data_IF_361827326141
#
_entry.id   IF_361827326141
#
_cell.length_a   1.000
_cell.length_b   1.000
_cell.length_c   1.000
_cell.angle_alpha   90.00
_cell.angle_beta   90.00
_cell.angle_gamma   90.00
#
_symmetry.space_group_name_H-M   'P 1'
#
loop_
_entity.id
_entity.type
_entity.pdbx_description
1 polymer ?
#
# COMPACT_ATOMS: atom_id res chain seq x y z
N UNK A 1 -36.37 37.42 83.57
CA UNK A 1 -36.92 36.73 82.12
C UNK A 1 -35.05 37.20 81.15
N UNK A 2 -34.42 35.99 81.41
CA UNK A 2 -33.28 35.96 80.58
C UNK A 2 -33.99 34.79 79.36
N UNK A 3 -33.12 34.61 78.02
CA UNK A 3 -33.96 34.24 77.16
C UNK A 3 -32.62 33.05 76.67
N UNK A 4 -31.94 32.25 76.44
CA UNK A 4 -31.37 32.02 76.30
C UNK A 4 -31.32 31.12 74.71
N UNK A 5 -30.42 31.49 73.62
CA UNK A 5 -30.65 31.01 72.23
C UNK A 5 -30.42 29.67 72.00
N UNK A 6 -31.08 28.47 71.15
CA UNK A 6 -30.87 27.40 70.91
C UNK A 6 -29.97 27.95 69.89
N UNK A 7 -28.86 27.44 69.70
CA UNK A 7 -27.83 26.92 68.51
C UNK A 7 -28.13 25.70 68.09
N UNK A 8 -28.86 25.54 67.04
CA UNK A 8 -29.28 24.35 65.77
C UNK A 8 -27.91 24.03 65.46
N UNK A 9 -26.83 22.87 65.71
CA UNK A 9 -25.79 22.75 65.04
C UNK A 9 -26.25 21.89 63.88
N UNK A 10 -26.13 21.91 62.39
CA UNK A 10 -26.43 21.72 60.96
C UNK A 10 -25.30 20.76 60.65
N UNK A 11 -25.43 19.52 61.30
CA UNK A 11 -24.12 18.76 60.64
C UNK A 11 -24.23 18.24 58.95
N UNK A 12 -22.77 19.08 58.59
CA UNK A 12 -23.08 19.08 56.70
C UNK A 12 -22.12 17.39 56.85
N UNK A 13 -23.05 16.48 56.25
CA UNK A 13 -22.34 15.16 55.64
C UNK A 13 -21.76 15.73 54.74
N UNK A 14 -20.51 16.40 54.50
CA UNK A 14 -20.15 16.20 53.32
C UNK A 14 -19.95 14.52 52.33
N UNK A 15 -20.48 14.29 51.60
CA UNK A 15 -19.87 12.90 50.85
C UNK A 15 -18.44 12.70 50.17
N UNK A 16 -17.45 12.12 50.76
CA UNK A 16 -16.43 12.25 49.88
C UNK A 16 -16.71 11.42 48.48
N UNK A 17 -17.02 12.65 47.66
CA UNK A 17 -17.04 11.78 46.35
C UNK A 17 -15.38 11.50 45.47
N UNK A 18 -14.72 10.37 45.38
CA UNK A 18 -13.73 9.94 44.93
C UNK A 18 -13.97 11.10 43.32
N UNK A 19 -13.19 11.44 42.95
CA UNK A 19 -12.98 12.19 41.52
C UNK A 19 -13.29 10.56 40.46
N UNK A 20 -14.45 10.68 40.08
CA UNK A 20 -14.66 9.66 39.18
C UNK A 20 -14.00 10.10 37.70
N UNK A 21 -12.57 9.15 38.16
CA UNK A 21 -11.55 9.39 36.63
C UNK A 21 -12.62 8.54 35.45
N UNK A 22 -12.93 9.48 34.57
CA UNK A 22 -13.58 9.24 33.38
C UNK A 22 -13.04 7.79 32.80
N UNK A 23 -13.45 6.89 33.09
CA UNK A 23 -12.90 5.54 32.40
C UNK A 23 -13.25 5.52 30.99
N UNK A 24 -12.44 4.90 30.31
CA UNK A 24 -13.09 4.92 28.74
C UNK A 24 -14.02 4.32 28.43
N UNK A 25 -14.49 4.25 27.68
CA UNK A 25 -15.95 3.51 26.91
C UNK A 25 -16.12 2.44 25.97
N UNK A 26 -16.82 1.62 26.06
CA UNK A 26 -16.33 0.66 25.01
C UNK A 26 -16.43 1.56 23.32
N UNK A 27 -17.46 2.41 23.35
CA UNK A 27 -17.95 3.14 22.75
C UNK A 27 -16.28 4.45 21.95
N UNK A 28 -15.35 4.57 22.72
CA UNK A 28 -14.42 5.56 22.89
C UNK A 28 -13.11 4.53 22.08
N UNK A 29 -13.12 3.41 22.49
CA UNK A 29 -12.43 2.25 22.78
C UNK A 29 -12.54 1.68 21.13
N UNK A 30 -13.57 1.03 20.64
CA UNK A 30 -13.48 1.04 19.27
C UNK A 30 -13.49 2.51 18.19
N UNK A 31 -13.92 3.41 18.86
CA UNK A 31 -13.81 4.62 17.96
C UNK A 31 -11.98 4.69 17.91
N UNK A 32 -11.45 4.75 18.72
CA UNK A 32 -10.02 4.68 18.64
C UNK A 32 -9.49 4.06 17.69
N UNK A 33 -9.85 2.68 17.80
CA UNK A 33 -9.70 1.74 16.65
C UNK A 33 -9.43 2.34 15.18
N UNK A 34 -10.85 2.56 14.85
CA UNK A 34 -11.20 2.69 13.45
C UNK A 34 -10.42 3.85 12.97
N UNK A 35 -10.29 5.11 13.51
CA UNK A 35 -9.71 6.65 13.27
C UNK A 35 -7.91 5.84 13.46
N UNK A 36 -7.10 5.21 13.96
CA UNK A 36 -6.23 4.89 14.51
C UNK A 36 -5.41 3.76 13.44
N UNK A 37 -6.68 2.89 12.99
CA UNK A 37 -6.35 1.61 11.63
C UNK A 37 -6.33 2.72 10.17
N UNK A 38 -6.98 3.68 10.40
CA UNK A 38 -7.01 4.37 9.25
C UNK A 38 -6.01 5.85 8.83
N UNK A 39 -5.60 6.09 10.42
CA UNK A 39 -4.26 6.65 10.11
C UNK A 39 -3.14 6.34 10.06
N UNK A 40 -2.50 4.48 9.90
CA UNK A 40 -1.56 3.90 10.21
C UNK A 40 -1.79 3.59 8.57
N UNK A 41 -2.77 3.20 8.17
CA UNK A 41 -3.04 3.00 6.90
C UNK A 41 -2.33 4.04 5.71
N UNK A 42 -2.92 5.42 6.16
CA UNK A 42 -2.18 6.33 4.89
C UNK A 42 -0.67 7.05 5.28
N UNK A 43 -0.22 6.30 6.59
CA UNK A 43 0.96 6.72 6.74
C UNK A 43 1.74 5.99 6.32
N UNK A 44 1.27 4.70 6.26
CA UNK A 44 2.39 3.16 5.70
C UNK A 44 2.30 3.27 4.12
N UNK A 45 1.34 3.59 3.47
CA UNK A 45 0.83 3.82 2.19
C UNK A 45 1.74 4.87 1.34
N UNK A 46 1.86 6.26 1.97
CA UNK A 46 2.60 7.51 2.12
C UNK A 46 3.82 7.18 2.05
N UNK A 47 4.80 6.71 3.24
CA UNK A 47 5.41 6.32 3.48
C UNK A 47 6.02 5.68 2.38
N UNK A 48 5.74 4.33 1.80
CA UNK A 48 6.61 3.46 0.97
C UNK A 48 6.53 3.83 -0.15
N UNK A 49 5.11 4.94 -0.59
CA UNK A 49 4.80 5.29 -1.96
C UNK A 49 6.18 6.78 -2.23
N UNK A 50 6.33 6.90 -1.21
CA UNK A 50 7.96 8.32 -1.30
C UNK A 50 8.80 7.59 -1.52
N UNK A 51 9.25 6.19 -0.89
CA UNK A 51 10.28 5.40 -1.07
C UNK A 51 10.40 5.48 -2.82
N UNK A 52 9.47 4.39 -3.06
CA UNK A 52 8.99 4.15 -4.71
C UNK A 52 9.42 4.81 -5.65
N UNK A 53 8.62 6.14 -5.41
CA UNK A 53 8.88 7.41 -5.97
C UNK A 53 10.70 7.54 -6.30
N UNK A 54 11.21 7.39 -5.15
CA UNK A 54 12.53 7.47 -5.60
C UNK A 54 13.55 7.11 -6.34
N UNK A 55 12.97 5.12 -6.11
CA UNK A 55 13.49 4.64 -7.05
C UNK A 55 12.94 4.49 -8.28
N UNK A 56 11.94 5.05 -8.78
CA UNK A 56 11.36 5.67 -10.22
C UNK A 56 12.17 6.81 -10.57
N UNK A 57 12.82 7.33 -9.80
CA UNK A 57 13.62 8.66 -10.16
C UNK A 57 15.05 8.21 -10.05
N UNK A 58 15.43 7.19 -9.93
CA UNK A 58 17.08 6.92 -9.88
C UNK A 58 17.61 7.39 -8.37
N UNK A 59 17.10 8.00 -7.73
CA UNK A 59 17.42 8.52 -6.65
C UNK A 59 17.35 7.09 -5.56
N UNK A 60 17.36 6.05 -5.60
CA UNK A 60 17.44 4.62 -4.99
C UNK A 60 17.41 3.79 -5.91
N UNK A 61 18.59 3.01 -5.32
CA UNK A 61 18.34 1.29 -6.45
C UNK A 61 17.27 0.88 -6.73
N UNK A 62 17.14 0.29 -8.43
CA UNK A 62 16.06 -0.57 -8.27
C UNK A 62 15.81 -1.82 -7.54
N UNK A 63 16.38 -2.17 -6.92
CA UNK A 63 15.53 -3.45 -5.72
C UNK A 63 15.97 -3.42 -4.09
N UNK A 64 15.64 -1.63 -4.31
CA UNK A 64 15.39 -1.32 -2.70
C UNK A 64 14.39 -1.85 -2.16
N UNK A 65 14.14 -2.35 -1.48
CA UNK A 65 13.09 -2.63 -0.45
C UNK A 65 12.61 -2.00 0.45
N UNK A 66 11.57 -0.64 -0.01
CA UNK A 66 11.04 0.05 0.57
C UNK A 66 10.39 -0.13 2.09
N UNK A 67 10.35 -0.92 3.02
CA UNK A 67 10.17 -1.60 3.64
C UNK A 67 11.35 -2.08 5.24
N UNK A 68 12.27 -1.73 4.07
CA UNK A 68 13.71 -1.77 4.91
C UNK A 68 14.38 -0.71 5.02
N UNK A 69 14.14 0.31 3.90
CA UNK A 69 14.85 1.77 3.19
C UNK A 69 14.23 2.63 4.79
N UNK A 70 15.63 2.79 5.76
CA UNK A 70 15.88 3.66 6.54
C UNK A 70 14.89 4.49 7.02
N UNK A 71 15.06 5.36 6.21
CA UNK A 71 13.47 6.59 6.54
C UNK A 71 12.57 6.12 6.76
N UNK A 72 12.20 5.42 5.62
CA UNK A 72 10.90 4.76 5.63
C UNK A 72 10.72 3.89 6.98
N UNK A 73 11.09 2.95 7.19
CA UNK A 73 11.56 2.07 8.72
C UNK A 73 11.01 3.32 9.97
N UNK A 74 11.80 4.20 10.06
CA UNK A 74 11.63 5.53 10.92
C UNK A 74 10.29 5.85 11.05
N UNK A 75 9.37 6.00 9.84
CA UNK A 75 7.94 6.52 9.94
C UNK A 75 7.48 5.24 9.79
N UNK A 76 7.43 3.91 9.49
CA UNK A 76 6.68 3.13 9.91
C UNK A 76 6.55 2.93 11.30
N UNK A 77 7.65 2.58 11.79
CA UNK A 77 7.95 2.44 13.36
C UNK A 77 6.97 3.63 14.00
N UNK A 78 7.21 4.84 13.52
CA UNK A 78 6.36 5.97 14.24
C UNK A 78 4.79 5.63 14.39
N UNK A 79 4.30 5.55 13.16
CA UNK A 79 3.25 5.53 12.85
C UNK A 79 2.31 4.12 13.47
N UNK A 80 3.28 3.25 13.82
CA UNK A 80 2.80 1.82 14.33
C UNK A 80 2.63 2.34 15.94
N UNK A 81 3.93 3.15 16.69
CA UNK A 81 3.67 3.00 17.81
C UNK A 81 2.96 4.14 18.04
N UNK A 82 2.11 5.00 17.23
CA UNK A 82 1.32 6.02 17.11
C UNK A 82 -0.17 5.75 17.48
N UNK A 83 -0.55 3.82 16.85
CA UNK A 83 -1.21 3.28 16.57
C UNK A 83 -1.62 2.72 18.18
N UNK A 84 -0.63 1.75 18.68
CA UNK A 84 -0.36 1.72 19.50
C UNK A 84 -1.00 2.06 20.68
N UNK A 85 0.14 3.68 20.98
CA UNK A 85 -0.53 4.28 21.49
C UNK A 85 -2.37 4.77 22.25
N UNK A 86 -2.61 5.08 20.75
CA UNK A 86 -3.97 5.54 20.59
C UNK A 86 -4.96 4.39 21.12
N UNK A 87 -4.84 3.14 21.05
CA UNK A 87 -5.79 2.07 20.95
C UNK A 87 -5.58 1.92 22.65
N UNK A 88 -4.59 1.99 23.36
CA UNK A 88 -3.89 1.46 24.47
C UNK A 88 -4.45 2.83 25.56
N UNK A 89 -4.35 3.67 25.08
CA UNK A 89 -5.15 4.97 25.90
C UNK A 89 -6.73 5.26 25.70
N UNK A 90 -7.15 4.75 25.03
CA UNK A 90 -8.66 4.30 24.50
C UNK A 90 -9.28 3.33 25.23
N UNK A 91 -8.21 2.35 25.02
CA UNK A 91 -9.14 0.68 25.50
C UNK A 91 -8.37 0.13 26.88
N UNK A 92 -7.68 0.57 26.95
CA UNK A 92 -6.54 -0.11 28.41
C UNK A 92 -6.86 0.63 29.66
N UNK A 93 -8.17 0.50 29.65
CA UNK A 93 -8.49 1.31 31.26
C UNK A 93 -7.82 1.93 31.69
N UNK A 94 -7.67 2.63 33.18
CA UNK A 94 -7.07 3.36 33.79
C UNK A 94 -5.64 3.69 33.71
N UNK A 95 -4.97 2.25 33.33
CA UNK A 95 -3.47 2.56 33.24
C UNK A 95 -2.83 3.05 32.43
N UNK A 96 -4.17 2.92 31.17
CA UNK A 96 -3.86 3.11 29.77
C UNK A 96 -2.80 2.04 29.12
N UNK A 97 -2.58 0.23 29.69
CA UNK A 97 -1.73 -0.92 28.89
C UNK A 97 -2.72 -1.49 28.31
N UNK A 98 -2.77 -2.59 27.63
CA UNK A 98 -3.47 -3.19 27.03
C UNK A 98 -2.91 -4.99 27.54
N UNK A 99 -2.99 -5.25 28.93
CA UNK A 99 -3.00 -6.26 28.88
C UNK A 99 -3.19 -6.12 30.74
N UNK A 100 -4.25 -5.62 31.22
CA UNK A 100 -4.93 -5.69 32.41
C UNK A 100 -5.94 -5.81 32.50
N UNK A 101 -6.35 -5.86 33.36
CA UNK A 101 -7.70 -6.54 34.29
C UNK A 101 -8.91 -4.98 34.26
N UNK A 102 -8.50 -3.93 34.37
CA UNK A 102 -9.14 -2.91 34.02
C UNK A 102 -9.55 -2.23 32.37
N UNK A 103 -9.00 -3.03 31.08
CA UNK A 103 -8.80 -2.91 29.88
C UNK A 103 -10.64 -3.19 30.04
N UNK A 104 -10.96 -2.07 28.85
CA UNK A 104 -12.18 -1.99 28.08
C UNK A 104 -12.89 -3.46 27.55
N UNK A 105 -14.23 -3.92 27.79
CA UNK A 105 -14.97 -4.84 26.72
C UNK A 105 -14.41 -4.67 25.52
N UNK A 106 -13.33 -5.77 24.90
CA UNK A 106 -13.50 -5.38 23.93
C UNK A 106 -14.80 -5.85 22.93
N UNK A 107 -15.64 -7.11 23.05
CA UNK A 107 -17.05 -7.11 22.41
C UNK A 107 -17.97 -6.12 23.23
N UNK A 108 -18.12 -5.27 23.62
CA UNK A 108 -18.95 -4.27 24.22
C UNK A 108 -18.22 -3.03 23.16
N UNK A 109 -17.18 -2.96 22.77
CA UNK A 109 -16.26 -2.07 22.07
C UNK A 109 -16.70 -2.42 20.77
N UNK A 110 -17.31 -3.65 20.47
CA UNK A 110 -17.59 -4.18 18.57
C UNK A 110 -16.17 -5.40 18.42
N UNK A 111 -15.22 -5.52 19.08
CA UNK A 111 -14.33 -6.90 19.14
C UNK A 111 -14.93 -8.02 19.28
N UNK A 112 -15.69 -9.03 18.48
CA UNK A 112 -15.80 -10.29 19.29
C UNK A 112 -15.75 -11.58 19.01
N UNK A 113 -14.58 -10.82 17.69
CA UNK A 113 -13.57 -12.17 17.04
C UNK A 113 -12.57 -12.43 18.11
N UNK A 114 -12.46 -13.76 18.46
CA UNK A 114 -11.55 -14.25 18.91
C UNK A 114 -10.02 -14.32 18.35
N UNK A 115 -10.02 -14.20 17.22
CA UNK A 115 -8.87 -14.21 16.19
C UNK A 115 -8.94 -13.60 15.35
N UNK A 116 -7.95 -12.24 14.91
CA UNK A 116 -7.78 -11.92 13.96
C UNK A 116 -7.60 -12.92 12.45
N UNK A 117 -8.22 -12.05 11.36
CA UNK A 117 -8.12 -13.34 10.41
C UNK A 117 -7.32 -12.74 9.07
N UNK A 118 -6.67 -14.18 8.64
CA UNK A 118 -5.84 -14.16 8.19
C UNK A 118 -5.81 -13.16 6.50
N UNK A 119 -5.55 -12.78 5.85
CA UNK A 119 -5.56 -12.09 4.74
C UNK A 119 -4.71 -12.30 3.30
N UNK A 120 -6.13 -12.72 2.60
CA UNK A 120 -4.82 -13.26 1.33
C UNK A 120 -4.15 -14.08 1.21
N UNK A 121 -3.59 -15.38 2.41
CA UNK A 121 -2.80 -16.22 2.55
C UNK A 121 -1.46 -15.42 3.13
N UNK A 122 -1.67 -14.15 4.02
CA UNK A 122 -0.85 -13.43 4.74
C UNK A 122 -0.06 -14.77 6.23
N UNK A 123 0.06 -13.72 6.84
CA UNK A 123 0.69 -14.49 8.04
C UNK A 123 0.15 -13.05 9.67
N UNK A 124 -1.39 -12.55 9.05
CA UNK A 124 -1.76 -12.00 10.51
C UNK A 124 -2.69 -13.05 11.20
N UNK A 125 -3.10 -14.63 11.14
CA UNK A 125 -4.02 -14.85 12.26
C UNK A 125 -3.42 -14.97 13.02
N UNK A 126 -3.85 -14.32 14.33
CA UNK A 126 -3.13 -14.53 16.00
C UNK A 126 -4.38 -14.10 16.67
N UNK A 127 -4.56 -15.20 18.06
CA UNK A 127 -5.61 -14.93 18.82
C UNK A 127 -5.72 -13.29 19.04
N UNK A 128 -6.49 -12.67 19.69
CA UNK A 128 -6.73 -11.75 20.41
C UNK A 128 -7.11 -11.92 22.01
N UNK A 129 -6.70 -11.97 22.64
CA UNK A 129 -6.97 -11.76 24.16
C UNK A 129 -6.76 -10.19 24.88
N UNK A 130 -6.79 -9.24 24.36
CA UNK A 130 -6.71 -8.20 24.65
C UNK A 130 -6.63 -6.67 23.30
N UNK A 131 -6.64 -5.03 23.83
CA UNK A 131 -6.60 -4.55 23.03
C UNK A 131 -5.26 -4.37 22.10
N UNK A 132 -4.29 -5.00 22.83
CA UNK A 132 -2.82 -4.86 21.99
C UNK A 132 -3.17 -5.65 21.15
N UNK A 133 -3.68 -6.88 21.41
CA UNK A 133 -3.80 -7.80 19.88
C UNK A 133 -4.96 -6.87 18.72
N UNK A 134 -5.61 -6.46 19.50
CA UNK A 134 -6.48 -5.56 18.14
C UNK A 134 -5.53 -4.46 17.47
N UNK A 135 -5.19 -4.07 18.23
CA UNK A 135 -3.61 -3.09 17.33
C UNK A 135 -2.69 -3.89 16.49
N UNK A 136 -2.48 -4.85 16.80
CA UNK A 136 -1.74 -6.31 16.37
C UNK A 136 -2.30 -6.27 14.67
N UNK A 137 -3.61 -6.78 15.16
CA UNK A 137 -4.50 -7.04 13.75
C UNK A 137 -4.57 -6.47 12.94
N UNK A 138 -5.17 -5.06 13.47
CA UNK A 138 -5.75 -3.93 12.20
C UNK A 138 -4.18 -3.57 11.33
N UNK A 139 -3.30 -3.44 11.99
CA UNK A 139 -2.07 -2.92 11.53
C UNK A 139 -1.45 -4.14 10.28
N UNK A 140 -1.07 -5.33 10.63
CA UNK A 140 -1.06 -6.48 10.10
C UNK A 140 -1.87 -6.38 8.83
N UNK A 141 -3.08 -6.55 8.96
CA UNK A 141 -3.71 -6.78 7.98
C UNK A 141 -3.84 -5.03 6.90
N UNK A 142 -3.61 -4.14 7.54
CA UNK A 142 -3.39 -2.92 7.15
C UNK A 142 -2.12 -2.86 6.00
N UNK A 143 -1.25 -3.26 6.48
CA UNK A 143 -0.02 -3.70 6.39
C UNK A 143 0.17 -4.36 4.78
N UNK A 144 -0.55 -5.66 4.64
CA UNK A 144 -0.59 -6.30 3.61
C UNK A 144 -1.75 -5.51 2.78
N UNK A 145 -3.00 -4.83 3.07
CA UNK A 145 -3.75 -3.75 2.19
C UNK A 145 -3.09 -2.65 1.80
N UNK A 146 -2.07 -2.20 2.19
CA UNK A 146 -0.93 -1.05 1.65
C UNK A 146 -0.02 -2.18 0.72
N UNK A 147 0.47 -3.47 0.96
CA UNK A 147 1.58 -3.76 0.18
C UNK A 147 0.90 -3.89 -1.24
N UNK A 148 -0.35 -4.52 -1.22
CA UNK A 148 -1.26 -5.06 -2.82
C UNK A 148 -1.59 -4.15 -3.47
N UNK A 149 -2.03 -2.49 -2.66
CA UNK A 149 -2.25 -1.42 -3.07
C UNK A 149 -0.17 -0.81 -3.51
N UNK A 150 0.53 -1.15 -3.36
CA UNK A 150 1.81 -0.53 -3.56
C UNK A 150 2.26 -1.56 -4.84
N UNK A 151 1.69 -2.89 -5.08
CA UNK A 151 2.52 -3.56 -6.14
C UNK A 151 1.86 -3.34 -7.33
N UNK A 152 0.21 -3.34 -7.32
CA UNK A 152 -0.36 -3.14 -8.05
C UNK A 152 -0.01 -1.60 -8.77
N UNK A 153 0.63 -1.02 -8.07
CA UNK A 153 0.76 0.37 -8.29
C UNK A 153 2.16 0.65 -9.14
N UNK A 154 3.32 -0.24 -8.66
CA UNK A 154 4.56 0.04 -8.54
C UNK A 154 5.51 -0.94 -9.39
N UNK A 155 5.22 -2.09 -9.08
CA UNK A 155 5.93 -3.36 -8.78
C UNK A 155 6.45 -3.51 -10.24
N UNK A 156 5.10 -3.47 -11.67
CA UNK A 156 5.23 -3.84 -12.50
C UNK A 156 6.01 -2.36 -13.50
N UNK A 157 6.37 -1.51 -12.94
CA UNK A 157 6.60 -0.48 -13.71
C UNK A 157 8.22 -0.87 -13.98
N UNK A 158 8.52 -0.22 -15.43
CA UNK A 158 10.07 -0.07 -15.79
C UNK A 158 10.81 0.85 -15.60
N UNK A 159 11.73 0.53 -14.43
CA UNK A 159 12.20 1.09 -13.65
C UNK A 159 13.63 1.93 -13.80
N UNK A 160 13.87 1.88 -15.85
CA UNK A 160 14.81 2.21 -16.46
C UNK A 160 14.43 3.76 -17.00
N UNK A 161 13.60 4.38 -16.93
CA UNK A 161 12.80 5.58 -17.19
C UNK A 161 14.50 6.53 -17.59
N UNK A 162 14.47 7.27 -18.53
CA UNK A 162 15.63 8.49 -18.30
C UNK A 162 15.05 9.60 -17.02
N UNK A 163 16.04 9.96 -16.19
CA UNK A 163 15.15 11.31 -15.28
C UNK A 163 14.70 12.48 -15.74
N UNK A 164 13.46 12.91 -15.56
CA UNK A 164 12.67 13.87 -15.70
C UNK A 164 12.06 13.85 -17.61
N UNK A 165 11.91 12.40 -17.83
CA UNK A 165 11.49 11.85 -18.62
C UNK A 165 9.45 12.49 -18.40
N UNK A 166 8.94 12.60 -19.69
CA UNK A 166 7.71 12.24 -19.33
C UNK A 166 7.50 10.77 -19.47
N UNK A 167 7.99 9.26 -19.23
CA UNK A 167 7.51 8.01 -18.62
C UNK A 167 8.14 8.13 -17.37
N UNK A 168 8.76 8.95 -16.50
CA UNK A 168 9.29 8.59 -15.37
C UNK A 168 8.00 9.46 -14.61
N UNK A 169 7.91 10.83 -15.51
CA UNK A 169 6.43 12.02 -14.36
C UNK A 169 4.77 10.78 -14.61
N UNK A 170 4.72 10.05 -15.44
CA UNK A 170 3.97 8.98 -15.74
C UNK A 170 3.95 8.25 -14.81
N UNK A 171 4.78 7.58 -14.46
CA UNK A 171 5.15 6.32 -13.24
C UNK A 171 4.80 6.53 -12.34
N UNK A 172 5.18 8.19 -11.93
CA UNK A 172 5.63 8.81 -10.21
C UNK A 172 4.05 9.08 -10.18
N UNK A 173 3.32 9.70 -11.14
CA UNK A 173 2.08 9.96 -10.96
C UNK A 173 1.16 8.98 -10.78
N UNK A 174 1.13 7.97 -11.39
CA UNK A 174 0.41 6.84 -11.47
C UNK A 174 0.12 6.24 -9.61
N UNK A 175 1.56 5.85 -8.82
CA UNK A 175 1.14 5.42 -7.64
C UNK A 175 1.28 6.14 -6.64
N UNK A 176 1.16 8.15 -7.33
CA UNK A 176 0.82 8.79 -5.94
C UNK A 176 -0.55 9.29 -6.31
N UNK A 177 -1.45 9.14 -7.62
CA UNK A 177 -2.73 9.28 -7.33
C UNK A 177 -3.12 8.20 -7.18
N UNK A 178 -2.37 6.71 -7.09
CA UNK A 178 -3.25 5.52 -6.22
C UNK A 178 -3.45 5.68 -4.97
N UNK A 179 -2.21 6.39 -4.33
CA UNK A 179 -2.04 6.67 -2.78
C UNK A 179 -2.87 7.61 -2.49
N UNK A 180 -2.65 8.70 -3.08
CA UNK A 180 -4.11 9.81 -2.71
C UNK A 180 -5.21 9.06 -2.93
N UNK A 181 -5.68 8.35 -3.82
CA UNK A 181 -7.23 7.93 -3.79
C UNK A 181 -7.51 6.96 -2.24
N UNK A 182 -6.61 5.75 -2.28
CA UNK A 182 -6.45 5.14 -1.50
C UNK A 182 -6.12 5.73 0.16
N UNK A 183 -5.64 6.92 0.09
CA UNK A 183 -5.88 7.71 1.24
C UNK A 183 -6.87 8.33 1.91
N UNK A 184 -8.06 8.51 0.95
CA UNK A 184 -8.97 9.37 0.46
C UNK A 184 -10.12 8.60 0.78
N UNK A 185 -10.10 7.56 0.23
CA UNK A 185 -11.18 6.53 0.95
C UNK A 185 -11.28 5.67 2.05
N UNK A 186 -9.70 5.72 2.67
CA UNK A 186 -9.71 5.05 3.96
C UNK A 186 -10.47 6.52 4.94
N UNK A 187 -9.58 8.00 4.78
CA UNK A 187 -10.20 9.05 5.33
C UNK A 187 -11.94 9.05 5.71
N UNK A 188 -12.57 8.83 4.07
CA UNK A 188 -13.98 9.03 4.00
C UNK A 188 -15.01 7.62 5.21
N UNK A 189 -14.18 6.53 4.84
CA UNK A 189 -14.72 5.33 5.35
C UNK A 189 -14.90 5.73 6.96
N UNK A 190 -13.67 5.50 7.36
CA UNK A 190 -13.29 6.26 8.70
C UNK A 190 -14.48 6.85 9.26
N UNK A 191 -14.74 8.09 9.04
CA UNK A 191 -15.68 9.02 9.53
C UNK A 191 -17.03 9.02 9.19
N UNK A 192 -16.95 7.68 7.82
CA UNK A 192 -18.42 7.24 8.03
C UNK A 192 -19.05 6.00 9.49
N UNK A 193 -17.83 5.36 9.19
CA UNK A 193 -18.27 4.56 10.59
C UNK A 193 -17.43 5.26 11.85
N UNK A 194 -17.33 6.25 12.35
CA UNK A 194 -17.52 7.05 13.35
C UNK A 194 -19.12 7.95 13.40
N UNK A 195 -19.94 8.24 12.72
CA UNK A 195 -20.83 8.09 12.22
C UNK A 195 -21.63 7.38 12.86
N UNK A 196 -21.74 6.07 12.44
CA UNK A 196 -22.86 4.80 12.68
C UNK A 196 -22.25 4.36 13.61
N UNK A 197 -21.14 4.46 14.59
CA UNK A 197 -21.07 4.55 15.90
C UNK A 197 -21.69 5.24 16.89
N UNK A 198 -21.61 6.08 15.96
CA UNK A 198 -22.29 7.11 16.98
C UNK A 198 -23.96 6.80 17.11
N UNK A 199 -24.30 6.54 15.67
CA UNK A 199 -25.92 6.14 15.93
C UNK A 199 -26.42 7.26 14.99
N UNK A 200 -25.72 8.15 14.66
CA UNK A 200 -26.23 9.58 13.56
C UNK A 200 -26.14 8.86 12.01
N UNK A 201 -25.38 7.18 11.71
CA UNK A 201 -25.67 7.05 9.88
C UNK A 201 -26.08 5.37 10.60
N UNK A 202 -26.69 4.85 9.29
CA UNK A 202 -27.10 3.32 8.81
C UNK A 202 -25.32 2.92 8.70
N UNK A 203 -25.17 1.44 8.62
CA UNK A 203 -24.47 0.65 8.41
C UNK A 203 -25.25 0.28 7.03
N UNK A 204 -24.36 -0.70 6.21
CA UNK A 204 -22.71 -0.20 6.18
C UNK A 204 -22.51 1.16 5.39
N UNK A 205 -21.00 1.51 5.69
CA UNK A 205 -20.66 2.30 4.83
C UNK A 205 -19.90 1.58 3.67
N UNK A 206 -19.80 2.46 2.34
CA UNK A 206 -20.00 3.98 2.11
C UNK A 206 -21.55 4.06 2.09
N UNK A 207 -22.45 3.25 1.42
CA UNK A 207 -23.89 3.11 1.40
C UNK A 207 -24.92 2.38 2.62
N UNK A 208 -25.94 2.65 2.64
CA UNK A 208 -26.33 4.02 2.64
C UNK A 208 -25.52 4.93 3.82
N UNK A 209 -24.88 4.23 4.66
CA UNK A 209 -23.64 4.77 5.06
C UNK A 209 -24.04 6.05 5.67
N UNK A 210 -23.12 7.51 6.01
CA UNK A 210 -23.02 9.33 6.56
C UNK A 210 -24.08 10.12 5.21
N UNK A 211 -23.99 9.15 3.92
CA UNK A 211 -24.77 10.06 2.47
C UNK A 211 -23.54 10.98 2.45
N UNK A 212 -22.36 10.72 2.86
CA UNK A 212 -21.34 11.63 2.39
C UNK A 212 -20.07 10.97 1.99
N UNK A 213 -19.21 9.70 2.19
CA UNK A 213 -18.56 8.84 2.26
C UNK A 213 -18.60 8.27 0.85
N UNK A 214 -19.73 7.78 0.25
CA UNK A 214 -19.57 7.28 -1.48
C UNK A 214 -19.45 8.85 -2.03
N UNK A 215 -19.88 10.45 -2.04
CA UNK A 215 -19.53 10.85 -3.02
C UNK A 215 -18.00 11.51 -2.66
N UNK A 216 -17.27 11.71 -1.64
CA UNK A 216 -15.91 11.79 -1.47
C UNK A 216 -15.10 10.65 -1.88
N UNK A 217 -15.65 9.49 -2.15
CA UNK A 217 -14.80 8.53 -2.92
C UNK A 217 -15.15 8.32 -4.62
N UNK A 218 -15.91 8.63 -4.95
CA UNK A 218 -16.43 8.99 -6.07
C UNK A 218 -15.36 10.05 -6.98
N UNK A 219 -15.73 11.33 -5.68
CA UNK A 219 -14.65 12.53 -6.07
C UNK A 219 -13.17 11.82 -5.82
N UNK A 220 -12.80 11.01 -5.02
CA UNK A 220 -11.04 10.24 -4.89
C UNK A 220 -11.00 9.72 -6.81
N UNK A 221 -12.05 9.23 -6.76
CA UNK A 221 -11.47 8.47 -7.97
C UNK A 221 -11.70 9.33 -9.22
N UNK A 222 -12.20 10.46 -9.50
CA UNK A 222 -12.16 11.13 -10.50
C UNK A 222 -10.81 12.24 -10.62
N UNK A 223 -10.33 12.25 -9.26
CA UNK A 223 -9.23 12.47 -9.36
C UNK A 223 -7.92 11.97 -9.58
N UNK A 224 -8.37 10.80 -8.97
CA UNK A 224 -7.00 9.63 -9.69
C UNK A 224 -6.90 9.41 -11.39
N UNK A 225 -7.79 9.42 -11.99
CA UNK A 225 -8.55 9.41 -13.30
C UNK A 225 -7.26 10.74 -13.90
N UNK A 226 -7.94 11.71 -13.37
CA UNK A 226 -7.73 13.29 -14.14
C UNK A 226 -6.34 13.63 -13.70
N UNK A 227 -5.60 12.89 -12.67
CA UNK A 227 -4.07 12.93 -12.45
C UNK A 227 -3.03 11.94 -13.60
N UNK A 228 -3.91 10.97 -13.51
CA UNK A 228 -2.83 9.81 -14.76
C UNK A 228 -3.44 10.26 -16.05
N UNK A 229 -4.14 10.61 -16.40
CA UNK A 229 -4.71 10.81 -17.80
C UNK A 229 -4.02 12.50 -18.38
N UNK A 230 -3.39 13.25 -16.95
CA UNK A 230 -2.96 14.60 -17.40
C UNK A 230 -1.25 14.20 -17.63
N UNK A 231 -1.20 13.16 -16.56
CA UNK A 231 0.53 12.63 -16.44
C UNK A 231 1.27 11.84 -18.00
N UNK A 232 -0.04 11.01 -18.29
CA UNK A 232 0.55 9.78 -18.81
C UNK A 232 -0.83 9.96 -20.48
N UNK A 233 -1.45 10.85 -20.48
CA UNK A 233 -1.78 10.43 -21.85
C UNK A 233 -1.37 12.25 -22.78
N UNK A 234 -0.58 13.05 -21.87
CA UNK A 234 -0.22 13.80 -22.65
C UNK A 234 -0.87 15.33 -23.17
N UNK A 235 -2.49 15.09 -22.42
CA UNK A 235 -2.84 16.35 -22.15
C UNK A 235 -4.32 15.84 -20.82
N UNK A 236 -4.27 14.78 -20.64
CA UNK A 236 -5.15 15.28 -19.36
C UNK A 236 -7.28 14.53 -20.32
N UNK A 237 -8.29 14.78 -19.73
CA UNK A 237 -9.34 15.08 -19.91
C UNK A 237 -9.72 16.63 -20.37
N UNK A 238 -9.82 16.47 -21.10
CA UNK A 238 -9.68 18.09 -22.09
C UNK A 238 -11.54 18.43 -22.37
N UNK A 239 -11.60 19.38 -22.48
CA UNK A 239 -12.91 19.79 -22.88
C UNK A 239 -13.55 19.89 -24.18
N UNK A 240 -14.44 19.30 -24.41
CA UNK A 240 -15.88 18.86 -23.02
C UNK A 240 -15.28 17.63 -22.12
N UNK A 241 -15.35 18.05 -20.94
CA UNK A 241 -14.70 16.76 -20.25
C UNK A 241 -15.74 15.74 -19.91
N UNK A 242 -15.12 14.10 -20.76
CA UNK A 242 -16.13 12.88 -20.85
C UNK A 242 -15.36 11.96 -19.80
N UNK A 243 -14.61 12.33 -19.19
CA UNK A 243 -13.96 11.10 -18.16
C UNK A 243 -13.38 10.30 -18.94
N UNK A 244 -13.06 10.16 -20.26
CA UNK A 244 -11.92 9.41 -20.70
C UNK A 244 -10.32 10.28 -21.00
N UNK A 245 -9.59 9.67 -20.68
CA UNK A 245 -8.15 10.36 -21.07
C UNK A 245 -8.07 10.96 -22.66
N UNK A 246 -7.97 12.34 -22.80
CA UNK A 246 -7.67 12.90 -24.20
C UNK A 246 -5.99 12.40 -24.65
N UNK A 247 -5.75 11.42 -24.98
CA UNK A 247 -4.93 11.27 -25.65
C UNK A 247 -4.09 11.91 -26.95
N UNK A 248 -3.49 13.15 -27.98
CA UNK A 248 -3.50 12.96 -28.98
C UNK A 248 -3.20 12.02 -29.54
N UNK A 249 -3.06 11.39 -31.30
CA UNK A 249 -2.54 10.13 -31.53
C UNK A 249 -1.28 10.35 -31.29
N UNK A 250 -0.85 8.66 -31.05
CA UNK A 250 0.57 8.50 -30.02
C UNK A 250 1.39 8.73 -28.94
N UNK A 251 0.43 9.80 -28.34
CA UNK A 251 0.71 10.57 -27.13
C UNK A 251 0.66 9.25 -25.92
N UNK A 252 -0.07 8.16 -25.87
CA UNK A 252 0.08 7.02 -25.02
C UNK A 252 1.12 6.65 -25.46
N UNK A 253 2.17 6.39 -24.38
CA UNK A 253 3.50 5.37 -24.31
C UNK A 253 2.59 4.22 -24.54
N UNK A 254 3.27 2.96 -25.07
CA UNK A 254 2.65 1.72 -25.22
C UNK A 254 2.52 1.27 -23.27
N UNK A 255 1.69 0.27 -23.03
CA UNK A 255 1.47 -0.37 -21.82
C UNK A 255 3.34 -1.13 -21.66
N UNK A 256 3.81 -1.22 -22.21
CA UNK A 256 4.92 -1.63 -22.44
C UNK A 256 6.22 -0.95 -22.36
N UNK A 257 6.05 0.04 -22.32
CA UNK A 257 6.82 1.16 -22.01
C UNK A 257 6.78 1.85 -20.46
N UNK A 258 5.71 1.80 -20.28
CA UNK A 258 5.20 2.00 -18.87
C UNK A 258 5.73 0.80 -18.08
N UNK A 259 6.08 -0.03 -18.27
CA UNK A 259 5.76 -1.60 -17.68
C UNK A 259 4.52 -1.42 -16.96
N UNK A 260 3.16 -1.65 -17.35
CA UNK A 260 2.10 -2.42 -16.52
C UNK A 260 1.62 -3.68 -16.81
N UNK A 261 1.02 -4.30 -15.99
CA UNK A 261 0.34 -5.63 -16.12
C UNK A 261 -0.41 -5.68 -17.15
N UNK A 262 -0.53 -6.78 -17.83
CA UNK A 262 -1.05 -6.86 -18.66
C UNK A 262 -3.07 -7.52 -18.77
N UNK A 263 -3.06 -7.87 -17.46
CA UNK A 263 -4.75 -8.23 -17.33
C UNK A 263 -4.44 -7.97 -15.95
N UNK A 264 -5.48 -7.32 -15.35
CA UNK A 264 -5.88 -6.83 -13.63
C UNK A 264 -5.81 -7.91 -12.83
N UNK A 265 -5.43 -7.94 -11.74
CA UNK A 265 -5.52 -8.98 -10.58
C UNK A 265 -6.82 -9.40 -10.33
N UNK A 266 -7.43 -10.78 -10.11
CA UNK A 266 -8.76 -10.85 -10.27
C UNK A 266 -9.04 -10.71 -8.41
N UNK A 267 -8.90 -9.46 -7.85
CA UNK A 267 -9.97 -9.29 -6.30
C UNK A 267 -11.02 -9.04 -6.67
N UNK A 268 -11.81 -9.35 -5.46
CA UNK A 268 -13.50 -8.94 -5.57
C UNK A 268 -13.59 -7.59 -4.54
N UNK A 269 -13.53 -6.99 -5.13
CA UNK A 269 -14.09 -5.50 -3.63
C UNK A 269 -15.79 -5.92 -2.86
N UNK A 270 -15.53 -5.98 -1.66
CA UNK A 270 -16.36 -6.12 -1.03
C UNK A 270 -17.45 -5.27 -1.59
N UNK A 271 -19.03 -5.95 -2.08
CA UNK A 271 -20.06 -5.47 -2.31
C UNK A 271 -20.15 -4.79 -3.85
N UNK A 272 -18.74 -4.98 -4.26
CA UNK A 272 -18.30 -4.33 -5.33
C UNK A 272 -17.76 -5.17 -6.62
N UNK A 273 -16.87 -4.28 -7.67
CA UNK A 273 -16.86 -5.18 -8.89
C UNK A 273 -15.98 -6.40 -8.67
N UNK A 274 -15.67 -7.34 -9.97
CA UNK A 274 -14.52 -8.19 -9.76
C UNK A 274 -13.51 -7.42 -10.94
N UNK A 275 -12.61 -6.94 -9.82
CA UNK A 275 -11.16 -6.24 -10.83
C UNK A 275 -10.32 -7.11 -11.95
N UNK A 276 -10.87 -8.49 -11.48
CA UNK A 276 -10.15 -9.16 -12.94
C UNK A 276 -11.32 -9.35 -14.00
N UNK A 277 -12.08 -9.29 -14.07
CA UNK A 277 -13.33 -8.38 -15.10
C UNK A 277 -13.12 -7.91 -15.65
N UNK A 278 -11.49 -7.47 -15.51
CA UNK A 278 -11.45 -5.83 -16.47
C UNK A 278 -10.66 -6.62 -17.76
N UNK A 279 -9.87 -7.61 -17.72
CA UNK A 279 -9.56 -8.18 -18.81
C UNK A 279 -8.44 -7.70 -18.99
N UNK A 280 -8.01 -7.79 -20.05
CA UNK A 280 -6.95 -7.20 -21.05
C UNK A 280 -6.86 -5.57 -20.74
N UNK A 281 -5.48 -5.11 -20.00
CA UNK A 281 -5.58 -4.17 -20.50
C UNK A 281 -4.83 -2.98 -20.92
N UNK A 282 -5.39 -2.66 -22.25
CA UNK A 282 -4.88 -2.47 -23.59
C UNK A 282 -5.21 -0.53 -23.71
N UNK A 283 -5.76 -0.11 -22.60
CA UNK A 283 -5.74 1.45 -22.51
C UNK A 283 -4.82 1.95 -20.81
N UNK A 284 -5.24 3.42 -21.41
CA UNK A 284 -5.30 4.01 -20.11
C UNK A 284 -5.76 3.78 -19.56
N UNK A 285 -7.55 3.91 -20.07
CA UNK A 285 -8.51 4.18 -19.07
C UNK A 285 -8.68 2.57 -18.03
N UNK A 286 -8.35 1.49 -18.92
CA UNK A 286 -8.21 0.16 -18.62
C UNK A 286 -7.65 0.11 -17.55
N UNK A 287 -6.25 0.82 -17.59
CA UNK A 287 -5.36 0.58 -16.55
C UNK A 287 -5.90 1.41 -14.88
N UNK A 288 -6.42 2.81 -15.44
CA UNK A 288 -7.24 3.19 -14.32
C UNK A 288 -7.89 2.96 -13.61
N UNK A 289 -8.83 2.13 -14.04
CA UNK A 289 -9.52 0.97 -14.07
C UNK A 289 -9.52 0.71 -12.87
N UNK A 290 -8.27 -0.88 -13.04
CA UNK A 290 -7.50 -1.32 -12.60
C UNK A 290 -7.01 -1.10 -10.97
N UNK A 291 -6.39 0.19 -10.99
CA UNK A 291 -5.75 0.66 -10.22
C UNK A 291 -6.66 0.97 -9.15
N UNK A 292 -7.74 1.72 -9.46
CA UNK A 292 -8.51 2.04 -8.62
C UNK A 292 -9.82 1.06 -8.17
N UNK A 293 -10.01 0.23 -8.74
CA UNK A 293 -10.56 -1.27 -8.56
C UNK A 293 -9.65 -2.06 -7.23
N UNK A 294 -8.69 -2.22 -7.38
CA UNK A 294 -7.39 -3.03 -6.88
C UNK A 294 -6.84 -2.59 -5.11
N UNK A 295 -7.22 -1.02 -5.12
CA UNK A 295 -6.99 0.36 -4.44
C UNK A 295 -8.15 0.17 -3.55
N UNK A 296 -9.66 0.20 -3.98
CA UNK A 296 -10.75 0.02 -3.37
C UNK A 296 -10.72 -1.12 -2.42
N UNK A 297 -10.52 -2.22 -2.99
CA UNK A 297 -10.33 -3.90 -2.39
C UNK A 297 -9.68 -3.77 -1.28
N UNK A 298 -8.05 -3.08 -1.91
CA UNK A 298 -7.61 -3.33 -0.28
C UNK A 298 -7.71 -2.34 0.49
N UNK A 299 -8.48 -1.10 0.07
CA UNK A 299 -8.52 -0.15 1.36
C UNK A 299 -9.95 -1.00 1.92
N UNK A 300 -11.06 -1.65 1.22
CA UNK A 300 -12.02 -1.89 2.14
C UNK A 300 -11.76 -3.02 3.00
N UNK A 301 -10.74 -3.97 2.76
CA UNK A 301 -10.41 -4.72 3.73
C UNK A 301 -9.27 -4.13 5.12
N UNK A 302 -8.88 -3.38 4.57
CA UNK A 302 -8.19 -2.60 5.61
C UNK A 302 -8.89 -2.17 6.73
N UNK A 303 -10.27 -1.02 6.07
CA UNK A 303 -11.40 -0.34 6.84
C UNK A 303 -12.01 -1.55 7.40
N UNK A 304 -12.84 -2.55 6.79
CA UNK A 304 -13.41 -3.58 7.88
C UNK A 304 -12.89 -4.77 8.56
N UNK A 305 -11.63 -4.32 8.64
CA UNK A 305 -10.60 -5.44 9.80
C UNK A 305 -11.07 -4.20 10.95
N UNK A 306 -10.95 -2.82 11.35
CA UNK A 306 -11.12 -2.06 12.15
C UNK A 306 -12.64 -1.48 13.01
N UNK A 307 -13.69 -2.26 12.24
CA UNK A 307 -14.87 -1.50 12.24
C UNK A 307 -15.74 -2.86 13.41
N UNK A 308 -15.09 -3.87 13.74
CA UNK A 308 -15.30 -5.04 14.60
C UNK A 308 -17.18 -5.36 13.92
N UNK A 309 -18.02 -5.40 15.14
CA UNK A 309 -19.67 -5.89 14.77
C UNK A 309 -20.37 -4.59 14.24
N UNK A 310 -19.78 -3.63 14.14
CA UNK A 310 -20.44 -2.67 13.11
C UNK A 310 -20.73 -3.38 11.75
N UNK A 311 -20.04 -4.58 11.29
CA UNK A 311 -20.19 -5.17 10.18
C UNK A 311 -19.42 -6.70 10.23
N UNK A 312 -19.74 -7.22 9.69
CA UNK A 312 -19.00 -8.41 9.29
C UNK A 312 -18.02 -8.50 7.81
N UNK A 313 -17.02 -8.99 8.30
CA UNK A 313 -15.85 -9.13 7.66
C UNK A 313 -15.73 -9.41 6.42
N UNK A 314 -15.05 -9.34 5.23
CA UNK A 314 -16.13 -9.66 3.65
C UNK A 314 -15.03 -10.89 3.76
N UNK A 315 -15.92 -12.03 2.96
CA UNK A 315 -15.02 -13.07 2.65
C UNK A 315 -14.48 -13.15 1.43
N UNK A 316 -14.71 -12.11 0.42
CA UNK A 316 -13.86 -11.82 -0.45
C UNK A 316 -12.03 -11.14 0.14
N UNK A 317 -11.86 -10.68 1.32
CA UNK A 317 -10.72 -10.15 2.02
C UNK A 317 -9.84 -11.27 2.67
N UNK A 318 -10.67 -12.64 2.86
CA UNK A 318 -9.76 -13.77 2.99
C UNK A 318 -9.24 -14.43 1.82
N UNK A 319 -10.06 -14.77 1.05
CA UNK A 319 -9.49 -15.54 -0.18
C UNK A 319 -9.27 -14.90 -1.37
N UNK A 320 -7.76 -13.55 -0.46
CA UNK A 320 -7.20 -12.72 -1.81
C UNK A 320 -6.17 -13.33 -2.33
N UNK A 321 -5.75 -14.72 -2.48
CA UNK A 321 -4.48 -14.90 -2.77
C UNK A 321 -4.15 -14.83 -4.36
N UNK A 322 -3.74 -14.22 -4.36
CA UNK A 322 -2.78 -13.55 -5.85
C UNK A 322 -3.06 -14.98 -7.00
N UNK A 323 -3.45 -15.58 -7.79
CA UNK A 323 -2.94 -16.40 -8.58
C UNK A 323 -2.06 -16.40 -9.20
N UNK A 324 -0.64 -16.89 -8.59
CA UNK A 324 0.60 -16.90 -8.90
C UNK A 324 0.68 -16.53 -10.72
N UNK A 325 0.79 -15.58 -11.33
CA UNK A 325 1.14 -15.24 -12.41
C UNK A 325 2.13 -16.43 -13.07
N UNK A 326 2.06 -17.37 -13.71
CA UNK A 326 2.95 -18.63 -13.95
C UNK A 326 4.27 -18.38 -13.91
N UNK A 327 5.30 -18.21 -13.99
CA UNK A 327 6.54 -17.81 -13.73
C UNK A 327 6.99 -18.44 -15.56
N UNK A 328 7.29 -17.76 -16.46
CA UNK A 328 7.95 -18.08 -17.93
C UNK A 328 8.84 -19.11 -17.23
N UNK A 329 8.34 -20.38 -17.93
CA UNK A 329 9.38 -21.74 -17.51
C UNK A 329 10.34 -20.91 -18.91
N UNK A 330 11.51 -21.23 -18.25
CA UNK A 330 12.70 -20.36 -18.98
C UNK A 330 12.55 -21.42 -20.74
N UNK A 331 12.49 -20.70 -21.69
CA UNK A 331 12.21 -21.31 -22.92
C UNK A 331 13.48 -22.14 -22.88
N UNK A 332 14.09 -23.31 -23.51
CA UNK A 332 15.33 -23.53 -23.68
C UNK A 332 16.23 -23.22 -24.36
N UNK A 333 17.70 -22.98 -23.78
CA UNK A 333 18.15 -21.88 -24.69
C UNK A 333 18.71 -23.39 -25.71
N UNK A 334 18.40 -22.58 -26.96
CA UNK A 334 18.85 -23.21 -27.84
C UNK A 334 20.60 -23.15 -28.20
N UNK A 335 21.44 -24.27 -27.28
CA UNK A 335 22.51 -23.87 -27.28
C UNK A 335 22.97 -24.16 -29.46
N UNK A 336 23.23 -23.47 -29.45
CA UNK A 336 23.95 -22.93 -30.97
C UNK A 336 25.22 -23.81 -30.93
N UNK A 337 24.68 -25.06 -32.01
CA UNK A 337 25.64 -26.44 -32.56
C UNK A 337 26.98 -26.07 -32.99
N UNK A 338 28.06 -26.32 -32.56
CA UNK A 338 29.22 -25.75 -33.18
C UNK A 338 29.32 -25.52 -34.38
N UNK A 339 29.53 -24.17 -35.27
CA UNK A 339 29.66 -24.17 -36.38
C UNK A 339 31.02 -25.06 -36.61
N UNK A 340 30.66 -26.15 -37.92
CA UNK A 340 31.92 -27.08 -38.09
C UNK A 340 32.44 -26.20 -38.62
N UNK A 341 34.15 -26.08 -38.22
CA UNK A 341 35.18 -25.60 -39.14
C UNK A 341 35.08 -26.58 -40.56
N UNK A 342 35.62 -25.31 -41.73
CA UNK A 342 35.50 -26.38 -42.85
C UNK A 342 37.41 -27.09 -42.60
N UNK A 343 37.76 -28.16 -42.97
CA UNK A 343 39.49 -28.29 -42.75
C UNK A 343 39.50 -27.77 -44.39
N UNK A 344 40.21 -26.85 -44.59
CA UNK A 344 41.25 -26.60 -45.80
C UNK A 344 41.94 -27.74 -45.91
N UNK A 345 41.98 -27.82 -47.31
CA UNK A 345 42.53 -28.75 -48.24
C UNK A 345 44.24 -28.29 -48.49
N UNK A 346 45.21 -29.29 -48.29
CA UNK A 346 46.63 -28.82 -48.35
C UNK A 346 47.18 -28.23 -49.52
N UNK A 347 47.73 -27.30 -49.73
CA UNK A 347 48.47 -26.58 -50.17
C UNK A 347 49.61 -26.99 -51.32
N UNK A 348 50.22 -27.05 -51.95
CA UNK A 348 51.13 -27.78 -52.62
C UNK A 348 52.27 -26.74 -52.63
N UNK A 349 52.81 -27.57 -52.36
CA UNK A 349 54.28 -27.22 -52.41
C UNK A 349 55.23 -26.72 -53.09
N UNK A 350 55.86 -25.30 -52.80
CA UNK A 350 56.37 -24.65 -54.03
C UNK A 350 58.25 -24.87 -53.58
N UNK A 351 58.69 -24.98 -54.48
CA UNK A 351 60.26 -24.83 -54.94
C UNK A 351 60.64 -23.56 -54.54
N UNK A 352 62.10 -23.69 -53.67
CA UNK A 352 62.83 -22.60 -53.47
C UNK A 352 63.76 -22.47 -54.68
N UNK A 353 63.75 -20.86 -54.47
CA UNK A 353 64.52 -20.25 -55.59
C UNK A 353 65.80 -19.46 -54.86
N UNK A 354 67.19 -18.97 -54.80
CA UNK A 354 67.54 -18.45 -54.30
C UNK A 354 68.08 -16.95 -54.00
N UNK A 355 68.79 -16.49 -52.88
CA UNK A 355 69.39 -14.99 -53.01
C UNK A 355 68.79 -13.76 -52.95
N UNK A 356 69.12 -13.18 -51.47
CA UNK A 356 70.15 -12.36 -51.53
C UNK A 356 70.12 -11.69 -50.22
N UNK A 357 71.53 -11.62 -49.76
CA UNK A 357 71.59 -10.69 -48.42
C UNK A 357 71.06 -9.53 -47.77
N UNK A 358 71.52 -8.99 -46.71
CA UNK A 358 71.66 -8.48 -45.65
C UNK A 358 70.64 -8.22 -44.59
N UNK A 359 71.15 -8.43 -43.18
CA UNK A 359 71.92 -7.50 -42.50
C UNK A 359 71.40 -6.77 -41.48
N UNK A 360 71.72 -6.30 -40.31
CA UNK A 360 71.14 -5.77 -39.31
C UNK A 360 70.08 -5.75 -38.40
N UNK A 361 69.99 -6.50 -37.08
CA UNK A 361 70.02 -5.54 -35.68
C UNK A 361 68.48 -4.78 -35.34
N UNK A 362 68.50 -5.14 -34.11
CA UNK A 362 68.58 -5.09 -32.56
C UNK A 362 67.57 -4.71 -31.79
N UNK A 363 67.09 -5.37 -30.53
CA UNK A 363 66.91 -4.52 -29.63
C UNK A 363 65.16 -3.95 -29.12
N UNK A 364 64.69 -4.23 -28.40
CA UNK A 364 64.55 -4.45 -27.01
C UNK A 364 63.09 -3.64 -26.05
N UNK A 365 62.59 -4.85 -24.91
CA UNK A 365 62.26 -4.11 -23.61
C UNK A 365 61.02 -2.88 -23.78
N UNK A 366 60.42 -3.33 -23.09
CA UNK A 366 59.59 -3.54 -21.86
C UNK A 366 58.84 -3.94 -21.51
N UNK A 367 58.32 -4.94 -20.34
CA UNK A 367 56.75 -5.16 -19.42
C UNK A 367 57.40 -4.66 -17.98
N UNK A 368 56.73 -3.80 -17.51
CA UNK A 368 56.45 -3.52 -16.22
C UNK A 368 54.99 -3.14 -15.84
N UNK A 369 54.33 -4.19 -14.78
CA UNK A 369 54.06 -4.04 -13.57
C UNK A 369 53.34 -2.67 -13.35
N UNK A 370 52.37 -2.58 -12.37
CA UNK A 370 51.39 -3.66 -11.58
C UNK A 370 50.34 -2.28 -10.91
N UNK A 371 49.92 -3.16 -9.42
CA UNK A 371 48.06 -3.03 -9.03
C UNK A 371 48.75 -3.41 -7.77
N UNK A 372 48.51 -2.84 -6.72
CA UNK A 372 48.15 -3.52 -5.24
C UNK A 372 47.29 -2.43 -5.25
#
# INVERSE_FOLDING_TARGET
>A
MHLIPTIVILAVVVPLLKPIEARATPAKCGAAIIEAAATLFRARTSAIAKCRVKVVAGDLPPATDCDLEPATMVTLAKARAKLDTVVAKACGGADKLCDTADDEDLAAAGWNTPACPDVAGGTCAHPIDDCGDVAACVACIGAASTERTLATAYDALALASPPGSRLEKCQAAIGKATVAFASAKSAALAKCWQAVRQGKAAAPCPAPGDGKAAGLIAKAGAKLAAAICKACGGGGDKKPADGVCDAPDGAFEAQAEIGFVATCPGVRVPDGPDCGAFGAITTLDGMIACLGCVAEFAVDCADRSSVGTLADYPAACLAGTLTATPTPTPSPTTTASPTVTPSLAPEPTATPSPLADGEFCLSGTDCAHGFC
#
